data_IF_286848638585
#
_entry.id   IF_286848638585
#
_cell.length_a   1.000
_cell.length_b   1.000
_cell.length_c   1.000
_cell.angle_alpha   90.00
_cell.angle_beta   90.00
_cell.angle_gamma   90.00
#
_symmetry.space_group_name_H-M   'P 1'
#
loop_
_entity.id
_entity.type
_entity.pdbx_description
1 polymer ?
#
# COMPACT_ATOMS: atom_id res chain seq x y z
N UNK A 1 11.04 -2.93 17.87
CA UNK A 1 10.90 -2.50 16.50
C UNK A 1 9.39 -3.10 16.66
N UNK A 2 8.67 -2.29 16.06
CA UNK A 2 7.53 -2.30 15.95
C UNK A 2 6.84 -3.36 14.71
N UNK A 3 5.61 -4.31 15.44
CA UNK A 3 5.32 -4.70 14.78
C UNK A 3 4.47 -4.69 13.10
N UNK A 4 4.83 -3.57 12.93
CA UNK A 4 4.32 -2.80 11.81
C UNK A 4 5.54 -3.18 10.06
N UNK A 5 6.28 -3.54 10.87
CA UNK A 5 7.17 -3.71 9.69
C UNK A 5 7.64 -5.08 9.22
N UNK A 6 6.40 -5.93 9.82
CA UNK A 6 6.64 -7.17 9.06
C UNK A 6 5.65 -7.79 7.90
N UNK A 7 4.73 -6.87 7.43
CA UNK A 7 3.66 -7.11 6.67
C UNK A 7 4.42 -6.64 5.08
N UNK A 8 3.69 -7.55 4.09
CA UNK A 8 3.95 -7.35 2.69
C UNK A 8 3.17 -5.61 2.52
N UNK A 9 3.54 -4.48 1.92
CA UNK A 9 2.69 -3.21 1.97
C UNK A 9 1.83 -3.39 0.56
N UNK A 10 1.97 -4.46 -0.54
CA UNK A 10 0.95 -4.33 -1.13
C UNK A 10 0.02 -5.54 -0.85
N UNK A 11 0.01 -6.49 0.00
CA UNK A 11 -0.69 -7.76 0.21
C UNK A 11 -1.48 -8.24 1.55
N UNK A 12 -0.59 -7.39 2.70
CA UNK A 12 -0.83 -7.53 4.31
C UNK A 12 -0.14 -8.73 4.40
N UNK A 13 0.56 -9.30 3.78
CA UNK A 13 1.26 -10.99 3.96
C UNK A 13 2.44 -11.16 5.32
N UNK A 14 2.39 -11.49 6.18
CA UNK A 14 3.39 -11.62 7.05
C UNK A 14 4.56 -12.12 6.24
N UNK A 15 5.88 -11.53 6.63
CA UNK A 15 6.82 -11.56 6.05
C UNK A 15 7.73 -12.59 6.85
N UNK A 16 7.45 -12.40 8.14
CA UNK A 16 8.54 -13.54 9.29
C UNK A 16 8.81 -14.49 9.20
N UNK A 17 10.12 -14.46 9.08
CA UNK A 17 10.49 -15.57 8.07
C UNK A 17 11.20 -15.89 6.43
N UNK A 18 10.23 -14.73 6.19
CA UNK A 18 10.94 -14.96 4.51
C UNK A 18 11.56 -14.34 4.45
N UNK A 19 12.33 -15.67 3.23
CA UNK A 19 13.55 -14.19 2.45
C UNK A 19 13.60 -14.82 0.91
N UNK A 20 14.29 -14.13 0.30
CA UNK A 20 14.49 -12.58 0.55
C UNK A 20 13.34 -11.41 0.70
N UNK A 21 13.60 -10.81 0.86
CA UNK A 21 12.52 -10.12 1.02
C UNK A 21 12.74 -8.48 0.00
N UNK A 22 11.53 -8.14 -0.54
CA UNK A 22 12.02 -7.11 -1.33
C UNK A 22 11.55 -5.22 -0.66
N UNK A 23 12.36 -4.15 -0.97
CA UNK A 23 12.04 -3.09 -0.23
C UNK A 23 12.25 -2.07 -1.83
N UNK A 24 11.31 -0.81 -1.57
CA UNK A 24 11.09 -0.05 -2.51
C UNK A 24 12.03 1.51 -2.08
N UNK A 25 12.13 2.58 -2.57
CA UNK A 25 12.82 3.62 -2.13
C UNK A 25 12.72 4.33 -1.11
N UNK A 26 11.81 3.91 -0.01
CA UNK A 26 10.69 4.36 0.92
C UNK A 26 11.05 2.95 2.11
N UNK A 27 11.85 2.35 1.41
CA UNK A 27 12.25 1.22 2.51
C UNK A 27 11.10 0.03 2.93
N UNK A 28 10.12 0.46 1.87
CA UNK A 28 8.71 -0.49 2.59
C UNK A 28 9.04 -1.94 2.04
N UNK A 29 8.43 -3.09 2.83
CA UNK A 29 8.92 -4.34 2.46
C UNK A 29 7.90 -4.79 1.80
N UNK A 30 8.11 -5.70 1.17
CA UNK A 30 7.68 -6.40 0.06
C UNK A 30 8.06 -8.52 -0.04
N UNK A 31 6.42 -8.80 -0.20
CA UNK A 31 7.35 -10.65 -0.11
C UNK A 31 7.58 -10.86 -1.50
N UNK A 32 7.65 -9.87 -2.54
CA UNK A 32 8.04 -10.98 -3.93
C UNK A 32 8.11 -9.23 -5.00
N UNK A 33 8.71 -9.62 -5.96
CA UNK A 33 9.23 -8.55 -6.70
C UNK A 33 7.86 -8.48 -7.78
N UNK A 34 6.95 -9.43 -7.59
CA UNK A 34 5.49 -8.95 -8.23
C UNK A 34 4.91 -7.94 -7.69
N UNK A 35 4.56 -8.17 -6.26
CA UNK A 35 4.00 -7.20 -5.03
C UNK A 35 4.59 -5.70 -5.02
N UNK A 36 5.87 -5.90 -5.31
CA UNK A 36 6.89 -4.30 -5.51
C UNK A 36 6.38 -3.75 -6.92
N UNK A 37 6.07 -4.16 -7.86
CA UNK A 37 5.66 -3.44 -8.76
C UNK A 37 4.14 -3.61 -9.68
N UNK A 38 3.15 -4.28 -8.48
CA UNK A 38 2.13 -4.09 -8.77
C UNK A 38 2.08 -2.58 -8.06
N UNK A 39 2.30 -1.97 -6.77
CA UNK A 39 2.10 -0.98 -5.75
C UNK A 39 3.18 -0.31 -6.79
N UNK A 40 4.10 -0.25 -7.12
CA UNK A 40 4.57 1.23 -7.84
C UNK A 40 3.97 1.24 -9.22
N UNK A 41 3.35 0.41 -9.59
CA UNK A 41 2.67 0.91 -10.91
C UNK A 41 1.36 1.59 -10.26
N UNK A 42 0.58 0.92 -9.31
CA UNK A 42 -1.01 1.54 -8.80
C UNK A 42 -0.11 2.90 -8.29
N UNK A 43 0.78 3.49 -7.68
CA UNK A 43 1.10 4.75 -7.06
C UNK A 43 1.71 5.20 -8.44
N UNK A 44 2.06 4.74 -9.17
CA UNK A 44 2.62 5.91 -10.62
C UNK A 44 1.33 6.16 -11.70
N UNK A 45 0.28 5.27 -11.58
CA UNK A 45 -1.20 5.20 -12.42
C UNK A 45 -2.07 5.58 -11.79
N UNK A 46 -2.23 5.92 -10.17
CA UNK A 46 -3.32 6.23 -9.46
C UNK A 46 -3.89 7.15 -9.83
N UNK A 47 -4.95 7.79 -11.07
CA UNK A 47 -5.39 8.82 -11.74
C UNK A 47 -5.71 9.73 -10.49
N UNK A 48 -6.00 11.01 -10.85
CA UNK A 48 -6.93 12.52 -10.30
C UNK A 48 -8.41 11.53 -9.97
N UNK A 49 -8.81 10.37 -10.78
CA UNK A 49 -10.02 9.99 -10.55
C UNK A 49 -10.28 9.14 -9.44
N UNK A 50 -9.25 8.70 -9.05
CA UNK A 50 -9.42 7.90 -7.44
C UNK A 50 -9.32 8.93 -6.19
N UNK A 51 -8.10 9.56 -6.48
CA UNK A 51 -8.81 10.66 -5.42
C UNK A 51 -9.77 11.72 -5.52
N UNK A 52 -10.10 11.91 -6.35
CA UNK A 52 -11.62 12.44 -6.41
C UNK A 52 -12.91 11.82 -6.01
N UNK A 53 -12.52 9.96 -6.31
CA UNK A 53 -13.50 9.28 -5.37
C UNK A 53 -13.26 9.29 -4.02
N UNK A 54 -12.03 9.27 -3.45
CA UNK A 54 -12.01 9.22 -2.44
C UNK A 54 -12.54 11.01 -1.53
N UNK A 55 -12.06 11.57 -1.78
CA UNK A 55 -12.59 13.08 -1.81
C UNK A 55 -14.30 13.67 -1.56
N UNK A 56 -14.49 12.76 -2.25
CA UNK A 56 -16.09 12.54 -2.37
C UNK A 56 -16.86 11.60 -1.03
N UNK A 57 -16.01 10.40 -0.54
CA UNK A 57 -16.85 9.66 0.29
C UNK A 57 -16.59 10.63 1.10
N UNK A 58 -15.46 11.42 1.69
CA UNK A 58 -15.56 11.85 3.32
C UNK A 58 -16.34 12.75 3.04
N UNK A 59 -17.02 13.83 1.63
CA UNK A 59 -18.55 14.90 1.91
C UNK A 59 -19.51 13.93 2.63
N UNK A 60 -19.63 13.12 1.85
CA UNK A 60 -20.94 12.06 2.15
C UNK A 60 -20.87 11.79 3.74
N UNK A 61 -19.75 11.27 4.66
CA UNK A 61 -19.41 11.36 5.92
C UNK A 61 -19.39 12.68 6.88
N UNK A 62 -19.42 13.81 6.50
CA UNK A 62 -20.11 15.32 7.20
C UNK A 62 -21.23 15.52 7.38
N UNK A 63 -22.20 14.93 6.06
CA UNK A 63 -23.62 15.44 5.93
C UNK A 63 -24.57 14.55 7.03
N UNK A 64 -23.67 13.26 7.43
CA UNK A 64 -24.28 12.53 8.51
C UNK A 64 -24.07 12.98 10.07
N UNK A 65 -23.76 13.78 10.23
CA UNK A 65 -23.46 14.41 11.61
C UNK A 65 -23.57 15.81 11.80
#
# INVERSE_FOLDING_TARGET
MNDEDHYCENCDMDLYGISPIYVDYMDLPYCSIDCLAERNTYKKYKTIEEANREAEKNRYRKEEK
#
